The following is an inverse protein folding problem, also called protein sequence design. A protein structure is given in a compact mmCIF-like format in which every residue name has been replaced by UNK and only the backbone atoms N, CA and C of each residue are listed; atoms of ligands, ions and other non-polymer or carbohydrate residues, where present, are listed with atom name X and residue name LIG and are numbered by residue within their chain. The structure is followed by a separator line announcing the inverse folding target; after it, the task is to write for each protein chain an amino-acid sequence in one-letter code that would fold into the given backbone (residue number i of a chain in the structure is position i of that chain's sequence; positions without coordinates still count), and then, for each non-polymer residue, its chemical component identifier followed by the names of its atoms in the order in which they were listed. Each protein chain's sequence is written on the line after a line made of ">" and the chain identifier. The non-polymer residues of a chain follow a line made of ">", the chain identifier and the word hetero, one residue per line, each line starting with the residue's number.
data_IF_960494719718
#
_entry.id   IF_960494719718
#
_cell.length_a   1.000
_cell.length_b   1.000
_cell.length_c   1.000
_cell.angle_alpha   90.00
_cell.angle_beta   90.00
_cell.angle_gamma   90.00
#
_symmetry.space_group_name_H-M   'P 1'
#
loop_
_entity.id
_entity.type
_entity.pdbx_description
1 polymer ?
#
# COMPACT_ATOMS: atom_id res chain seq x y z
N UNK A 1 -9.04 21.81 12.82
CA UNK A 1 -8.14 22.56 13.09
C UNK A 1 -8.15 22.78 14.61
N UNK A 2 -7.90 21.92 15.11
CA UNK A 2 -8.00 22.58 16.97
C UNK A 2 -6.67 22.51 17.41
N UNK A 3 -6.19 23.47 17.58
CA UNK A 3 -5.09 24.40 17.90
C UNK A 3 -4.99 24.15 19.63
N UNK A 4 -4.60 22.73 20.29
CA UNK A 4 -4.96 22.68 21.96
C UNK A 4 -3.20 23.52 22.27
N UNK A 5 -3.96 24.83 23.16
CA UNK A 5 -2.80 25.85 23.42
C UNK A 5 -2.98 25.14 25.26
N UNK A 6 -1.46 24.39 25.50
CA UNK A 6 -1.20 23.41 26.78
C UNK A 6 -0.35 24.50 27.42
N UNK A 7 -1.22 25.22 28.54
CA UNK A 7 -0.70 26.15 29.63
C UNK A 7 -0.29 25.39 30.50
N UNK A 8 0.94 24.81 30.99
CA UNK A 8 1.54 24.43 32.25
C UNK A 8 1.58 24.72 33.44
N UNK A 9 1.14 25.77 33.54
CA UNK A 9 0.78 26.46 34.60
C UNK A 9 -0.88 27.01 34.77
N UNK A 10 -1.68 26.69 35.64
CA UNK A 10 -2.86 27.29 36.08
C UNK A 10 -3.19 28.53 35.52
N UNK A 11 -4.42 28.67 35.84
CA UNK A 11 -4.95 30.02 35.21
C UNK A 11 -4.36 31.25 36.38
N UNK A 12 -4.27 32.37 35.89
CA UNK A 12 -3.79 33.68 37.13
C UNK A 12 -4.91 33.84 37.45
N UNK A 13 -5.04 34.23 38.72
CA UNK A 13 -6.17 34.70 38.97
C UNK A 13 -6.39 36.44 38.75
N UNK A 14 -7.89 36.08 37.58
CA UNK A 14 -7.61 37.50 37.40
C UNK A 14 -9.10 38.09 38.41
N UNK A 15 -8.84 39.40 38.83
CA UNK A 15 -9.86 40.04 39.85
C UNK A 15 -10.90 40.29 39.05
N UNK A 16 -11.85 40.18 39.86
CA UNK A 16 -13.12 40.60 39.64
C UNK A 16 -13.57 41.64 38.91
N UNK A 17 -14.00 41.92 37.56
CA UNK A 17 -14.40 42.83 36.44
C UNK A 17 -13.53 43.03 35.28
N UNK A 18 -12.53 41.94 35.09
CA UNK A 18 -11.96 41.89 33.46
C UNK A 18 -12.91 41.32 32.44
N UNK A 19 -13.04 41.56 31.74
CA UNK A 19 -13.46 41.41 30.44
C UNK A 19 -12.79 40.32 29.94
N UNK A 20 -12.81 38.92 30.15
CA UNK A 20 -12.58 37.48 29.96
C UNK A 20 -11.84 37.41 28.34
N UNK A 21 -12.71 38.31 27.25
CA UNK A 21 -12.61 38.16 25.98
C UNK A 21 -10.95 39.31 25.33
N UNK A 22 -10.74 40.07 26.43
CA UNK A 22 -9.48 40.68 26.45
C UNK A 22 -8.12 40.00 26.34
N UNK A 23 -8.12 39.77 27.78
CA UNK A 23 -7.16 39.08 28.65
C UNK A 23 -6.47 37.72 27.47
N UNK A 24 -7.27 37.22 26.85
CA UNK A 24 -6.60 35.71 26.22
C UNK A 24 -6.08 36.06 25.10
N UNK A 25 -6.02 37.32 24.11
CA UNK A 25 -4.91 37.27 23.16
C UNK A 25 -3.85 38.37 23.39
N UNK A 26 -3.88 39.08 24.34
CA UNK A 26 -2.45 39.93 23.93
C UNK A 26 -1.37 39.14 24.84
N UNK A 27 -1.40 38.28 26.02
CA UNK A 27 -0.30 37.73 26.47
C UNK A 27 0.36 36.14 26.11
N UNK A 28 -0.49 35.78 24.76
CA UNK A 28 0.26 35.09 24.31
C UNK A 28 1.35 35.58 22.66
N UNK A 29 1.04 36.42 23.10
CA UNK A 29 1.61 36.96 21.60
C UNK A 29 3.10 37.88 21.99
N UNK A 30 3.55 37.85 23.18
CA UNK A 30 4.89 38.35 23.96
C UNK A 30 5.91 37.84 24.63
N UNK A 31 5.69 36.59 24.58
CA UNK A 31 6.83 35.49 25.40
C UNK A 31 7.95 35.46 24.21
N UNK A 32 9.31 35.58 24.14
CA UNK A 32 10.42 35.20 23.70
C UNK A 32 9.95 33.32 23.44
N UNK A 33 10.40 32.90 22.71
CA UNK A 33 10.20 31.86 22.46
C UNK A 33 11.54 31.15 23.36
N UNK A 34 10.95 29.59 24.15
CA UNK A 34 11.75 29.63 25.17
C UNK A 34 13.16 28.63 24.67
N UNK A 35 14.11 29.34 25.36
CA UNK A 35 15.47 28.47 24.64
C UNK A 35 15.97 27.12 24.56
N UNK A 36 14.83 26.01 25.14
CA UNK A 36 14.68 24.97 25.09
C UNK A 36 13.77 24.33 23.63
N UNK A 37 13.16 25.47 23.27
CA UNK A 37 12.38 24.89 22.34
C UNK A 37 12.68 24.67 20.80
N UNK A 38 13.30 23.30 20.28
CA UNK A 38 13.23 23.41 19.13
C UNK A 38 13.19 24.17 17.98
N UNK A 39 14.11 24.74 17.36
CA UNK A 39 13.96 25.60 16.47
C UNK A 39 13.41 25.22 15.56
N UNK A 40 12.10 26.01 15.23
CA UNK A 40 10.77 25.67 13.78
C UNK A 40 12.11 25.11 12.72
N UNK A 41 13.24 25.46 12.45
CA UNK A 41 14.40 24.40 11.71
C UNK A 41 14.37 23.43 11.71
N UNK A 42 14.75 22.83 12.93
CA UNK A 42 14.40 21.23 13.85
C UNK A 42 13.29 20.60 13.54
N UNK A 43 12.28 21.17 13.27
CA UNK A 43 10.62 20.84 12.97
C UNK A 43 10.52 20.52 11.09
N UNK A 44 11.34 21.42 10.40
CA UNK A 44 11.33 21.12 9.03
C UNK A 44 12.51 20.49 8.65
N UNK A 45 13.03 19.44 9.45
CA UNK A 45 13.41 17.94 9.37
C UNK A 45 12.17 17.28 8.86
N UNK A 46 11.55 17.55 7.64
CA UNK A 46 11.00 16.01 6.94
C UNK A 46 12.38 15.08 6.74
N UNK A 47 12.48 14.15 6.72
CA UNK A 47 13.75 13.32 6.96
C UNK A 47 13.32 13.45 5.19
N UNK A 48 14.58 13.95 4.77
CA UNK A 48 14.95 14.05 3.39
C UNK A 48 14.48 12.59 2.84
N UNK A 49 13.19 12.17 1.88
CA UNK A 49 12.58 10.96 1.36
C UNK A 49 14.18 11.01 0.34
N UNK A 50 15.20 10.14 0.96
CA UNK A 50 16.50 10.20 0.13
C UNK A 50 15.34 8.68 -1.04
N UNK A 51 15.36 9.31 -2.49
CA UNK A 51 14.89 8.42 -3.34
C UNK A 51 15.52 7.12 -2.68
N UNK A 52 14.20 6.28 -2.55
CA UNK A 52 14.75 4.77 -2.64
C UNK A 52 15.94 4.20 -3.57
N UNK A 53 16.40 3.87 -3.34
CA UNK A 53 17.53 3.46 -4.75
C UNK A 53 16.81 2.82 -5.45
N UNK A 54 17.13 2.29 -6.71
CA UNK A 54 16.75 1.40 -7.92
C UNK A 54 17.03 0.21 -7.49
N UNK A 55 17.41 -0.78 -7.01
CA UNK A 55 17.51 -1.83 -6.67
C UNK A 55 16.45 -1.93 -5.94
N UNK A 56 16.03 -1.07 -4.64
CA UNK A 56 14.76 -1.19 -3.98
C UNK A 56 13.62 -1.33 -4.39
N UNK A 57 13.08 -0.27 -5.56
CA UNK A 57 11.69 -0.24 -6.03
C UNK A 57 11.42 -1.50 -7.25
N UNK A 58 12.80 -1.97 -7.79
CA UNK A 58 12.66 -3.07 -8.63
C UNK A 58 12.32 -4.12 -8.10
N UNK A 59 12.44 -4.63 -6.96
CA UNK A 59 12.68 -5.68 -5.61
C UNK A 59 10.84 -5.35 -5.76
N UNK A 60 10.45 -4.20 -5.10
CA UNK A 60 9.20 -3.64 -4.28
C UNK A 60 8.20 -3.93 -5.92
N UNK A 61 8.63 -4.07 -7.24
CA UNK A 61 8.05 -4.02 -8.12
C UNK A 61 7.85 -5.41 -8.14
N UNK A 62 8.60 -6.23 -8.32
CA UNK A 62 8.63 -7.84 -8.60
C UNK A 62 7.76 -8.21 -7.52
N UNK A 63 7.16 -7.71 -6.27
CA UNK A 63 6.50 -8.22 -5.61
C UNK A 63 4.98 -8.29 -5.94
N UNK A 64 4.93 -7.80 -7.27
CA UNK A 64 3.40 -7.46 -7.85
C UNK A 64 3.22 -8.71 -9.01
N UNK A 65 4.22 -9.29 -9.04
CA UNK A 65 4.45 -10.36 -10.07
C UNK A 65 3.44 -12.18 -9.49
N UNK A 66 3.18 -11.46 -8.17
CA UNK A 66 2.88 -12.95 -7.16
C UNK A 66 0.90 -12.44 -7.85
N UNK A 67 0.52 -11.44 -7.72
CA UNK A 67 -1.19 -11.07 -7.95
C UNK A 67 -1.33 -11.22 -9.00
N UNK A 68 -0.16 -11.09 -9.84
CA UNK A 68 -0.51 -11.33 -11.32
C UNK A 68 -0.31 -12.48 -11.74
N UNK A 69 0.29 -13.56 -11.61
CA UNK A 69 0.55 -14.94 -11.80
C UNK A 69 -1.21 -15.22 -11.28
N UNK A 70 -1.37 -15.09 -10.25
CA UNK A 70 -2.55 -15.75 -10.00
C UNK A 70 -4.08 -14.92 -10.82
N UNK A 71 -4.16 -14.21 -10.90
CA UNK A 71 -4.60 -13.15 -11.80
C UNK A 71 -4.82 -13.55 -13.26
N UNK A 72 -3.72 -13.94 -13.89
CA UNK A 72 -3.32 -14.98 -15.43
C UNK A 72 -4.38 -15.50 -16.07
N UNK A 73 -4.66 -16.07 -15.15
CA UNK A 73 -5.77 -17.09 -15.49
C UNK A 73 -6.99 -16.76 -15.61
N UNK A 74 -7.22 -15.48 -15.52
CA UNK A 74 -8.92 -14.52 -15.67
C UNK A 74 -8.81 -14.14 -16.99
N UNK A 75 -7.45 -13.90 -17.52
CA UNK A 75 -7.47 -13.64 -18.85
C UNK A 75 -7.54 -14.55 -20.27
N UNK A 76 -8.08 -15.87 -19.61
CA UNK A 76 -7.88 -17.02 -20.83
C UNK A 76 -9.16 -16.68 -21.75
N UNK A 77 -9.79 -15.91 -21.40
CA UNK A 77 -11.13 -15.12 -22.79
C UNK A 77 -10.43 -14.35 -23.56
N UNK A 78 -9.59 -13.01 -22.99
CA UNK A 78 -9.13 -12.18 -23.65
C UNK A 78 -7.85 -12.54 -24.30
N UNK A 79 -6.96 -13.62 -24.37
CA UNK A 79 -5.81 -14.28 -25.06
C UNK A 79 -6.07 -14.73 -26.33
N UNK A 80 -7.44 -15.02 -25.96
CA UNK A 80 -8.26 -15.07 -27.30
C UNK A 80 -8.55 -14.64 -28.58
N UNK A 81 -9.27 -13.40 -28.16
CA UNK A 81 -8.99 -12.41 -28.66
C UNK A 81 -7.65 -11.63 -29.02
N UNK A 82 -7.04 -11.67 -28.28
CA UNK A 82 -6.40 -10.70 -28.44
C UNK A 82 -4.48 -11.33 -28.10
N UNK A 83 -3.78 -12.51 -28.70
CA UNK A 83 -2.74 -12.93 -28.71
C UNK A 83 -1.50 -12.59 -28.40
N UNK A 84 -1.49 -11.06 -28.66
CA UNK A 84 0.20 -10.48 -27.52
C UNK A 84 -0.35 -10.20 -26.47
N UNK A 85 -1.90 -10.48 -25.62
CA UNK A 85 -1.79 -9.97 -24.42
C UNK A 85 -1.01 -11.48 -23.67
N UNK A 86 -0.51 -12.30 -24.39
CA UNK A 86 -0.10 -14.16 -23.67
C UNK A 86 1.63 -13.31 -23.40
N UNK A 87 1.65 -12.41 -24.07
CA UNK A 87 3.20 -11.91 -23.85
C UNK A 87 3.41 -11.41 -22.19
N UNK A 88 2.15 -10.75 -21.94
CA UNK A 88 2.24 -10.44 -20.72
C UNK A 88 2.59 -11.89 -19.25
N UNK A 89 2.59 -12.95 -19.76
CA UNK A 89 2.88 -14.30 -19.11
C UNK A 89 3.86 -14.71 -18.87
N UNK A 90 5.03 -13.87 -19.60
CA UNK A 90 6.42 -14.55 -19.75
C UNK A 90 7.25 -13.74 -18.21
N UNK A 91 6.88 -12.53 -17.70
CA UNK A 91 7.60 -12.22 -16.35
C UNK A 91 7.14 -13.06 -15.57
N UNK A 92 6.06 -13.72 -15.39
CA UNK A 92 5.36 -14.94 -14.66
C UNK A 92 5.93 -16.12 -14.77
N UNK A 93 6.33 -16.29 -15.21
CA UNK A 93 6.52 -17.75 -15.55
C UNK A 93 8.03 -18.63 -14.82
N UNK A 94 8.67 -17.73 -14.09
CA UNK A 94 9.45 -18.58 -12.92
C UNK A 94 8.78 -18.79 -11.66
N UNK A 95 7.47 -17.76 -11.38
CA UNK A 95 6.79 -17.60 -10.27
C UNK A 95 6.16 -19.00 -10.41
N UNK A 96 5.38 -19.13 -11.52
CA UNK A 96 4.72 -19.86 -11.89
C UNK A 96 4.59 -21.35 -11.80
N UNK A 97 6.12 -21.45 -12.07
CA UNK A 97 7.21 -22.87 -12.11
C UNK A 97 7.11 -22.98 -10.86
N UNK A 98 7.55 -22.20 -9.72
CA UNK A 98 8.04 -22.35 -8.34
C UNK A 98 6.62 -22.87 -7.73
N UNK A 99 5.38 -21.91 -8.06
CA UNK A 99 4.43 -22.33 -7.42
C UNK A 99 3.57 -23.38 -8.11
N UNK A 100 4.09 -24.41 -8.96
CA UNK A 100 3.76 -25.49 -9.56
C UNK A 100 5.10 -26.77 -9.24
N UNK A 101 5.75 -26.55 -8.98
CA UNK A 101 6.75 -27.30 -7.63
C UNK A 101 6.81 -27.71 -6.91
N UNK A 102 5.94 -27.64 -5.74
CA UNK A 102 5.84 -27.50 -4.40
C UNK A 102 4.20 -27.84 -4.56
N UNK A 103 3.49 -28.61 -3.47
CA UNK A 103 2.05 -28.50 -2.96
C UNK A 103 1.88 -27.02 -2.37
N UNK A 104 0.85 -26.54 -2.73
CA UNK A 104 0.44 -25.74 -1.89
C UNK A 104 1.45 -24.46 -2.44
N UNK A 105 2.30 -24.31 -3.27
CA UNK A 105 3.26 -23.35 -3.59
C UNK A 105 2.74 -22.14 -3.27
N UNK A 106 1.64 -21.28 -4.24
CA UNK A 106 1.18 -19.76 -3.89
C UNK A 106 1.07 -19.65 -2.13
N UNK A 107 0.54 -20.77 -1.15
CA UNK A 107 0.53 -20.28 0.24
C UNK A 107 2.03 -20.27 0.75
N UNK A 108 2.90 -21.36 0.08
CA UNK A 108 4.17 -21.70 0.36
C UNK A 108 4.62 -20.18 0.15
N UNK A 109 4.80 -19.63 -0.80
CA UNK A 109 5.18 -18.33 -1.29
C UNK A 109 5.18 -17.15 -0.76
N UNK A 110 3.34 -17.18 -0.58
CA UNK A 110 2.90 -16.11 0.42
C UNK A 110 3.66 -16.41 1.98
N UNK A 111 3.38 -17.48 2.39
CA UNK A 111 4.33 -17.53 3.74
C UNK A 111 6.02 -16.72 4.02
N UNK A 112 6.62 -17.05 3.32
CA UNK A 112 7.95 -17.18 2.70
C UNK A 112 7.67 -15.65 2.60
N UNK A 113 7.46 -15.18 1.75
CA UNK A 113 7.27 -13.38 1.72
C UNK A 113 6.89 -12.67 2.79
N UNK A 114 5.49 -13.00 3.26
CA UNK A 114 5.24 -12.50 4.32
C UNK A 114 6.10 -12.73 5.78
N UNK A 115 7.07 -14.02 6.07
CA UNK A 115 8.10 -13.81 7.04
C UNK A 115 9.20 -13.39 6.91
N UNK A 116 9.68 -13.64 5.71
CA UNK A 116 10.83 -12.69 5.47
C UNK A 116 10.86 -11.71 5.16
N UNK A 117 10.69 -10.85 4.91
CA UNK A 117 10.36 -9.71 4.15
C UNK A 117 9.78 -8.91 5.04
N UNK A 118 7.90 -9.08 5.06
CA UNK A 118 7.33 -8.50 6.06
C UNK A 118 7.55 -8.23 7.49
N UNK A 119 7.94 -9.53 8.10
CA UNK A 119 8.29 -9.25 9.47
C UNK A 119 9.64 -9.16 9.69
N UNK A 120 10.68 -8.96 8.63
CA UNK A 120 12.01 -8.10 9.05
C UNK A 120 12.16 -7.45 8.38
N UNK A 121 12.44 -6.43 10.14
CA UNK A 121 12.53 -5.05 10.54
C UNK A 121 14.26 -4.53 9.68
N UNK A 122 14.64 -5.93 9.01
CA UNK A 122 16.14 -5.42 8.61
C UNK A 122 15.85 -5.25 6.79
N UNK A 123 14.59 -5.21 6.60
CA UNK A 123 14.55 -5.12 4.95
C UNK A 123 13.89 -3.59 5.18
N UNK A 124 14.05 -2.76 3.95
CA UNK A 124 13.82 -1.14 3.94
C UNK A 124 11.96 -0.79 4.31
N UNK A 125 11.41 -0.24 4.38
CA UNK A 125 10.46 0.07 4.65
C UNK A 125 9.37 -0.01 3.46
N UNK A 126 10.16 0.69 2.50
CA UNK A 126 9.55 0.49 0.89
C UNK A 126 9.34 -0.83 0.48
N UNK A 127 10.25 -2.00 0.56
CA UNK A 127 9.93 -3.14 0.09
C UNK A 127 8.86 -3.68 0.88
N UNK A 128 8.83 -3.68 2.03
CA UNK A 128 7.98 -4.07 3.24
C UNK A 128 6.48 -3.71 2.59
N UNK A 129 6.62 -2.50 2.79
CA UNK A 129 5.24 -1.74 2.30
C UNK A 129 4.00 -2.65 1.05
N UNK A 130 5.20 -2.58 0.08
CA UNK A 130 4.95 -2.85 -1.32
C UNK A 130 4.69 -4.29 -1.19
N UNK A 131 5.61 -5.22 -0.82
CA UNK A 131 5.12 -6.60 -0.69
C UNK A 131 4.30 -6.61 0.47
N UNK A 132 3.84 -5.62 1.22
CA UNK A 132 2.08 -6.39 2.02
C UNK A 132 1.42 -6.22 1.38
N UNK A 133 1.43 -4.74 0.57
CA UNK A 133 -0.20 -4.40 -0.43
C UNK A 133 -0.06 -5.41 -1.80
N UNK A 134 1.17 -6.29 -2.55
CA UNK A 134 0.88 -7.09 -3.22
C UNK A 134 0.54 -8.34 -2.62
N UNK A 135 0.49 -8.99 -1.27
CA UNK A 135 0.14 -9.87 -0.72
C UNK A 135 -1.37 -9.77 -0.23
N UNK A 136 -1.84 -8.70 -0.10
CA UNK A 136 -3.20 -8.08 -0.20
C UNK A 136 -3.79 -8.51 -1.39
N UNK A 137 -3.18 -7.48 -2.19
CA UNK A 137 -3.95 -8.22 -3.90
C UNK A 137 -4.10 -8.69 -4.09
N UNK A 138 -2.74 -10.50 -3.52
CA UNK A 138 -2.91 -11.82 -3.92
C UNK A 138 -4.35 -12.59 -3.47
N UNK A 139 -4.36 -12.08 -2.15
CA UNK A 139 -5.50 -12.86 -1.32
C UNK A 139 -7.20 -12.84 -1.92
N UNK A 140 -6.78 -11.37 -2.23
CA UNK A 140 -8.30 -10.80 -2.93
C UNK A 140 -8.38 -11.75 -3.89
N UNK A 141 -7.50 -11.71 -4.75
CA UNK A 141 -7.64 -12.48 -6.24
C UNK A 141 -7.68 -14.64 -5.85
N UNK A 142 -7.21 -14.55 -5.10
CA UNK A 142 -6.90 -16.27 -4.17
C UNK A 142 -8.93 -16.22 -3.86
N UNK A 143 -9.62 -15.03 -3.09
CA UNK A 143 -10.65 -15.04 -2.86
C UNK A 143 -11.65 -15.08 -3.82
N UNK A 144 -11.34 -14.36 -5.14
CA UNK A 144 -11.88 -13.89 -5.98
C UNK A 144 -12.75 -15.23 -6.84
N UNK A 145 -11.09 -15.82 -7.29
CA UNK A 145 -10.99 -17.16 -7.91
C UNK A 145 -11.74 -18.56 -6.87
N UNK A 146 -11.64 -18.76 -5.80
CA UNK A 146 -12.37 -19.38 -4.59
C UNK A 146 -14.14 -19.10 -5.04
N UNK A 147 -14.35 -18.27 -5.13
CA UNK A 147 -15.90 -17.47 -5.58
C UNK A 147 -16.33 -17.56 -7.11
N UNK A 148 -15.33 -17.96 -8.18
CA UNK A 148 -15.54 -18.02 -9.02
C UNK A 148 -15.88 -20.09 -9.22
N UNK A 149 -15.25 -20.41 -8.54
CA UNK A 149 -15.26 -22.00 -7.89
C UNK A 149 -16.59 -22.37 -7.67
N UNK A 150 -16.83 -21.89 -6.82
CA UNK A 150 -17.93 -21.98 -5.81
C UNK A 150 -19.34 -21.94 -6.29
N UNK A 151 -19.39 -20.59 -7.23
CA UNK A 151 -20.52 -20.07 -7.56
C UNK A 151 -20.37 -20.96 -9.43
N UNK A 152 -19.89 -21.70 -9.61
CA UNK A 152 -19.75 -22.40 -10.91
C UNK A 152 -19.70 -21.25 -11.94
N UNK A 153 -19.41 -20.08 -12.03
CA UNK A 153 -19.36 -19.24 -12.70
C UNK A 153 -18.51 -19.60 -13.83
N UNK A 154 -17.95 -20.40 -14.11
CA UNK A 154 -17.03 -20.79 -15.02
C UNK A 154 -17.96 -21.49 -16.01
N UNK A 155 -19.22 -22.10 -15.41
CA UNK A 155 -20.22 -22.79 -16.49
C UNK A 155 -21.10 -22.00 -17.09
N UNK A 156 -21.23 -20.33 -16.57
CA UNK A 156 -21.97 -19.51 -17.25
C UNK A 156 -20.87 -18.71 -18.68
N UNK A 157 -21.27 -19.13 -19.67
CA UNK A 157 -20.58 -18.79 -20.76
C UNK A 157 -20.63 -17.62 -21.02
N UNK A 158 -21.46 -16.58 -21.11
CA UNK A 158 -20.93 -15.32 -21.36
C UNK A 158 -21.09 -13.98 -19.87
N UNK A 159 -21.89 -14.41 -18.59
CA UNK A 159 -21.64 -13.90 -17.76
C UNK A 159 -20.16 -13.98 -16.95
N UNK A 160 -20.17 -15.17 -17.00
CA UNK A 160 -18.38 -15.89 -16.57
C UNK A 160 -17.15 -15.65 -17.00
N UNK A 161 -17.41 -15.54 -18.38
CA UNK A 161 -16.64 -14.94 -19.37
C UNK A 161 -16.39 -13.68 -18.99
N UNK A 162 -17.34 -12.79 -18.79
CA UNK A 162 -17.47 -11.17 -18.68
C UNK A 162 -16.65 -10.72 -17.76
N UNK A 163 -17.00 -11.28 -16.67
CA UNK A 163 -16.74 -10.96 -15.50
C UNK A 163 -15.28 -11.63 -14.83
N UNK A 164 -15.12 -12.58 -15.30
CA UNK A 164 -13.65 -13.06 -15.95
C UNK A 164 -12.31 -12.24 -16.37
N UNK A 165 -12.81 -11.71 -17.22
CA UNK A 165 -12.28 -10.27 -17.91
C UNK A 165 -12.27 -9.68 -17.62
N UNK A 166 -13.29 -9.09 -16.56
CA UNK A 166 -13.65 -7.99 -15.71
C UNK A 166 -12.18 -7.64 -14.53
N UNK A 167 -12.49 -8.94 -14.30
CA UNK A 167 -11.41 -8.95 -13.31
C UNK A 167 -10.25 -9.22 -13.66
N UNK A 168 -9.67 -9.56 -14.60
CA UNK A 168 -8.30 -9.18 -15.53
C UNK A 168 -7.98 -7.81 -15.72
N UNK A 169 -8.77 -7.50 -15.98
CA UNK A 169 -8.68 -5.66 -16.81
C UNK A 169 -8.02 -5.09 -15.45
N UNK A 170 -9.12 -5.41 -14.36
CA UNK A 170 -9.18 -4.49 -13.25
C UNK A 170 -7.72 -4.43 -12.47
N UNK A 171 -7.73 -6.15 -11.99
CA UNK A 171 -5.93 -6.63 -11.53
C UNK A 171 -4.93 -5.74 -12.28
N UNK A 172 -5.22 -6.35 -13.50
CA UNK A 172 -4.23 -5.59 -14.49
C UNK A 172 -3.59 -3.68 -14.47
N UNK A 173 -4.97 -2.91 -13.83
CA UNK A 173 -5.06 -1.88 -13.86
C UNK A 173 -3.90 -1.72 -12.94
N UNK A 174 -4.63 -2.53 -11.90
CA UNK A 174 -4.04 -1.92 -10.16
C UNK A 174 -2.39 -2.24 -10.67
N UNK A 175 -2.56 -3.56 -10.96
CA UNK A 175 -0.84 -4.08 -10.77
C UNK A 175 0.65 -2.90 -11.75
N UNK A 176 -0.26 -2.43 -12.71
CA UNK A 176 0.41 -1.81 -13.78
C UNK A 176 0.72 0.12 -12.94
N UNK A 177 -0.30 0.54 -12.53
CA UNK A 177 -0.75 1.77 -11.44
C UNK A 177 0.21 1.39 -10.46
N UNK A 178 0.49 0.16 -9.71
CA UNK A 178 1.48 0.30 -8.52
C UNK A 178 2.73 0.11 -9.03
N UNK A 179 3.06 -0.62 -10.19
CA UNK A 179 4.45 -0.81 -10.64
C UNK A 179 4.78 0.61 -10.99
N UNK A 180 3.64 1.43 -11.56
CA UNK A 180 4.45 2.43 -12.36
C UNK A 180 5.09 3.41 -11.06
N UNK A 181 4.03 3.38 -9.85
CA UNK A 181 4.43 4.26 -8.80
C UNK A 181 5.67 3.80 -8.12
N UNK A 182 5.51 2.49 -8.04
CA UNK A 182 6.91 2.38 -7.37
C UNK A 182 8.50 2.43 -7.80
N UNK A 183 8.39 2.34 -9.65
CA UNK A 183 9.66 2.82 -10.24
C UNK A 183 9.82 4.09 -10.55
N UNK A 184 8.92 5.43 -10.24
CA UNK A 184 8.71 6.69 -9.80
C UNK A 184 9.58 7.34 -8.63
N UNK A 185 9.39 6.26 -7.78
CA UNK A 185 10.24 5.98 -6.04
C UNK A 185 8.97 6.81 -5.32
N UNK A 186 8.00 6.59 -5.47
CA UNK A 186 6.22 7.08 -4.57
C UNK A 186 5.65 5.91 -4.28
N UNK A 187 5.56 6.13 -3.37
CA UNK A 187 4.17 4.68 -2.52
C UNK A 187 3.47 4.83 -3.40
N UNK A 188 2.68 3.37 -3.60
CA UNK A 188 1.69 3.83 -4.69
C UNK A 188 0.39 3.70 -3.48
N UNK A 189 -0.07 4.98 -3.13
CA UNK A 189 -1.29 4.89 -2.40
C UNK A 189 -2.68 4.49 -3.05
N UNK A 190 -3.28 3.42 -2.71
CA UNK A 190 -4.42 2.52 -3.40
C UNK A 190 -5.09 2.99 -2.44
N UNK A 191 -6.29 3.56 -2.42
CA UNK A 191 -7.24 4.57 -1.40
C UNK A 191 -7.67 2.57 -1.09
N UNK A 192 -7.83 2.92 0.26
CA UNK A 192 -8.50 1.54 1.67
C UNK A 192 -6.95 0.57 1.81
N UNK A 193 -6.66 0.53 0.63
CA UNK A 193 -4.93 -0.87 0.97
C UNK A 193 -4.21 -0.66 2.00
N UNK A 194 -3.71 0.90 1.63
CA UNK A 194 -2.68 1.35 1.66
C UNK A 194 -2.94 2.14 3.62
N UNK A 195 -4.04 2.06 3.84
CA UNK A 195 -4.49 2.34 4.81
C UNK A 195 -4.32 1.16 5.91
N UNK A 196 -5.09 -0.02 5.53
CA UNK A 196 -4.52 -1.41 6.21
C UNK A 196 -3.09 -2.06 6.16
N UNK A 197 -2.57 -1.75 5.03
CA UNK A 197 -0.70 -1.90 4.94
C UNK A 197 -0.13 -1.12 6.18
N UNK A 198 -0.42 0.09 6.42
CA UNK A 198 0.13 1.03 7.03
C UNK A 198 -0.18 0.45 9.12
N UNK A 199 -1.38 -0.02 9.29
CA UNK A 199 -1.86 -0.13 10.47
C UNK A 199 -1.39 -1.33 10.80
N UNK A 200 -0.31 -1.97 10.01
CA UNK A 200 0.19 -3.19 10.34
C UNK A 200 1.87 -3.64 10.23
N UNK A 201 2.71 -2.20 9.51
CA UNK A 201 3.47 -2.21 9.59
C UNK A 201 4.65 -1.19 11.13
#
# INVERSE_FOLDING_TARGET
>A
MAWRCWCSRGPPPCGAGADLRRCRWQRCARQPWPSWAPSLKALEVSPSMQDPPIWQRVLAALAYLLPWSDAFSFGRGLFGLFPALQWLGVPILPIALLEQAVPFGGLVLFLVLFLAVVRNNKVPYVIRFNVLQAILIDIVVVLVSLAFQVLQLGALDFVGKTLSNTVFIGILVLVLFAVVQNLRGKEADIPSLSEAVRMQL
#
